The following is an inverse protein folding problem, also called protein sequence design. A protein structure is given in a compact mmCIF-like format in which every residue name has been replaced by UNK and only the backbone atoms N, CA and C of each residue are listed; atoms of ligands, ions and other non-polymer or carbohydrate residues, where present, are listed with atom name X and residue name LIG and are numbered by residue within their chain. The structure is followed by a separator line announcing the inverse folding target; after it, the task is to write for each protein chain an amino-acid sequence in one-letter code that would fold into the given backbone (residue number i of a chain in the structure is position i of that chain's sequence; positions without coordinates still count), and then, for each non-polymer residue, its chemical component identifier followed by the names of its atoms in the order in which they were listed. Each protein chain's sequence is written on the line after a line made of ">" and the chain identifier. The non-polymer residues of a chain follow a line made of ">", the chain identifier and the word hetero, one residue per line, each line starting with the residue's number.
data_IF_855408273244
#
_entry.id   IF_855408273244
#
_cell.length_a   1.000
_cell.length_b   1.000
_cell.length_c   1.000
_cell.angle_alpha   90.00
_cell.angle_beta   90.00
_cell.angle_gamma   90.00
#
_symmetry.space_group_name_H-M   'P 1'
#
loop_
_entity.id
_entity.type
_entity.pdbx_description
1 polymer ?
#
# COMPACT_ATOMS: atom_id res chain seq x y z
N UNK A 1 -8.81 -3.23 41.05
CA UNK A 1 -9.01 -3.82 40.04
C UNK A 1 -9.81 -2.70 39.26
N UNK A 2 -9.89 -2.05 38.09
CA UNK A 2 -9.15 -2.34 36.56
C UNK A 2 -8.72 -0.66 36.21
N UNK A 3 -8.62 0.32 36.47
CA UNK A 3 -9.23 1.56 35.34
C UNK A 3 -8.07 2.01 34.82
N UNK A 4 -6.69 1.66 34.55
CA UNK A 4 -5.11 2.24 34.35
C UNK A 4 -4.64 2.08 33.42
N UNK A 5 -5.06 1.65 32.57
CA UNK A 5 -4.50 1.05 30.88
C UNK A 5 -5.60 1.01 30.18
N UNK A 6 -6.34 2.34 29.76
CA UNK A 6 -6.72 2.54 28.71
C UNK A 6 -6.38 3.55 27.78
N UNK A 7 -4.83 3.09 27.22
CA UNK A 7 -4.20 3.35 25.72
C UNK A 7 -5.40 3.04 24.89
N UNK A 8 -6.01 4.12 23.80
CA UNK A 8 -6.84 3.60 23.07
C UNK A 8 -6.47 2.40 21.94
N UNK A 9 -5.85 2.10 22.37
CA UNK A 9 -4.80 1.60 21.21
C UNK A 9 -4.45 0.11 22.24
N UNK A 10 -4.73 -0.88 21.68
CA UNK A 10 -3.79 -2.42 22.20
C UNK A 10 -3.10 -2.85 21.36
N UNK A 11 -1.94 -2.77 21.98
CA UNK A 11 -0.46 -2.49 21.49
C UNK A 11 -0.15 -3.80 20.80
N UNK A 12 -0.49 -5.07 21.49
CA UNK A 12 -0.56 -6.64 21.06
C UNK A 12 -0.81 -6.60 19.40
N UNK A 13 -2.29 -6.51 19.68
CA UNK A 13 -3.35 -6.32 18.80
C UNK A 13 -2.93 -5.68 17.41
N UNK A 14 -2.45 -4.48 17.76
CA UNK A 14 -2.26 -3.60 16.91
C UNK A 14 -0.69 -3.57 16.10
N UNK A 15 0.15 -4.05 16.96
CA UNK A 15 1.14 -4.60 16.00
C UNK A 15 1.31 -6.11 15.64
N UNK A 16 0.73 -6.92 15.73
CA UNK A 16 -0.22 -7.77 14.59
C UNK A 16 -0.59 -7.45 13.60
N UNK A 17 -1.81 -6.92 13.98
CA UNK A 17 -2.29 -6.39 12.55
C UNK A 17 -1.35 -4.94 11.66
N UNK A 18 -0.66 -4.84 12.34
CA UNK A 18 0.20 -4.09 11.68
C UNK A 18 1.45 -5.02 10.78
N UNK A 19 1.59 -6.12 11.19
CA UNK A 19 2.29 -6.75 10.59
C UNK A 19 1.79 -7.68 9.64
N UNK A 20 0.33 -8.19 9.59
CA UNK A 20 -0.67 -8.60 8.73
C UNK A 20 -0.48 -7.24 7.28
N UNK A 21 -0.66 -5.99 8.00
CA UNK A 21 -1.01 -4.80 6.83
C UNK A 21 0.26 -4.91 5.99
N UNK A 22 0.92 -5.12 6.62
CA UNK A 22 2.35 -4.71 6.09
C UNK A 22 3.00 -6.20 4.98
N UNK A 23 2.91 -7.58 5.55
CA UNK A 23 2.58 -8.37 4.70
C UNK A 23 1.80 -8.28 3.33
N UNK A 24 0.46 -7.89 3.79
CA UNK A 24 -0.77 -7.75 2.51
C UNK A 24 0.18 -6.58 1.47
N UNK A 25 0.42 -5.68 2.03
CA UNK A 25 1.28 -4.39 1.20
C UNK A 25 2.30 -4.94 0.33
N UNK A 26 2.75 -5.90 0.54
CA UNK A 26 4.30 -6.45 0.07
C UNK A 26 3.92 -7.28 -0.53
N UNK A 27 2.65 -8.17 -0.54
CA UNK A 27 2.22 -8.94 -1.86
C UNK A 27 1.57 -8.17 -2.79
N UNK A 28 0.90 -6.97 -2.48
CA UNK A 28 0.32 -6.37 -3.08
C UNK A 28 1.04 -5.44 -4.38
N UNK A 29 2.89 -5.18 -3.77
CA UNK A 29 3.29 -4.67 -4.50
C UNK A 29 4.17 -5.46 -5.39
N UNK A 30 4.95 -6.78 -5.41
CA UNK A 30 5.02 -7.90 -5.50
C UNK A 30 4.28 -8.28 -7.38
N UNK A 31 2.95 -8.55 -6.41
CA UNK A 31 1.98 -8.90 -7.57
C UNK A 31 1.83 -7.73 -9.06
N UNK A 32 1.90 -6.63 -8.75
CA UNK A 32 1.18 -5.35 -9.10
C UNK A 32 2.70 -5.70 -9.55
N UNK A 33 4.17 -5.42 -9.39
CA UNK A 33 4.91 -5.29 -10.12
C UNK A 33 4.90 -6.11 -11.45
N UNK A 34 4.32 -7.49 -11.56
CA UNK A 34 4.45 -8.46 -12.23
C UNK A 34 3.27 -8.16 -13.64
N UNK A 35 1.96 -7.55 -12.88
CA UNK A 35 0.83 -6.71 -13.78
C UNK A 35 1.47 -6.12 -14.70
N UNK A 36 1.93 -5.09 -13.92
CA UNK A 36 2.80 -3.33 -14.63
C UNK A 36 3.33 -3.68 -15.72
N UNK A 37 4.99 -5.05 -15.73
CA UNK A 37 5.30 -5.53 -16.56
C UNK A 37 4.50 -6.12 -17.67
N UNK A 38 3.78 -6.92 -17.38
CA UNK A 38 2.75 -7.52 -18.25
C UNK A 38 2.22 -6.66 -19.35
N UNK A 39 1.61 -5.70 -18.86
CA UNK A 39 0.61 -4.48 -19.38
C UNK A 39 1.98 -3.39 -20.21
N UNK A 40 2.86 -3.38 -19.75
CA UNK A 40 4.10 -2.85 -20.79
C UNK A 40 4.48 -3.82 -21.79
N UNK A 41 4.57 -4.70 -21.70
CA UNK A 41 4.95 -5.84 -23.00
C UNK A 41 3.64 -5.52 -23.89
N UNK A 42 2.56 -5.52 -23.63
CA UNK A 42 1.92 -5.56 -24.39
C UNK A 42 1.94 -4.92 -25.16
N UNK A 43 1.96 -3.36 -24.48
CA UNK A 43 1.68 -1.97 -24.87
C UNK A 43 2.62 -2.15 -25.80
N UNK A 44 4.01 -2.27 -25.85
CA UNK A 44 5.16 -2.18 -26.85
C UNK A 44 5.21 -3.44 -27.75
N UNK A 45 4.94 -4.69 -27.08
CA UNK A 45 4.54 -5.67 -28.57
C UNK A 45 4.31 -4.69 -29.95
N UNK A 46 5.21 -5.26 -30.81
CA UNK A 46 5.41 -5.30 -32.44
C UNK A 46 5.30 -6.63 -33.06
N UNK A 47 4.19 -7.16 -34.05
CA UNK A 47 2.78 -6.66 -34.08
C UNK A 47 1.54 -6.57 -33.06
N UNK A 48 1.35 -5.78 -33.00
CA UNK A 48 0.14 -5.20 -31.91
C UNK A 48 -0.44 -6.29 -31.63
N UNK A 49 -0.77 -6.70 -30.11
CA UNK A 49 -1.67 -8.12 -29.49
C UNK A 49 -3.46 -7.46 -29.98
N UNK A 50 -3.50 -6.32 -30.49
CA UNK A 50 -4.97 -5.83 -30.71
C UNK A 50 -5.15 -5.88 -31.83
N UNK A 51 -4.20 -5.99 -32.94
CA UNK A 51 -4.35 -6.16 -34.43
C UNK A 51 -3.36 -4.93 -34.75
N UNK A 52 -3.33 -5.24 -36.55
CA UNK A 52 -2.95 -3.85 -37.14
C UNK A 52 -3.74 -3.85 -38.09
N UNK A 53 -5.07 -4.18 -38.48
CA UNK A 53 -6.03 -3.92 -39.05
C UNK A 53 -6.83 -2.61 -38.76
N UNK A 54 -7.93 -1.96 -39.23
CA UNK A 54 -8.81 -0.40 -38.94
C UNK A 54 -9.28 -1.02 -37.78
N UNK A 55 -9.87 -1.70 -37.49
CA UNK A 55 -10.00 -2.06 -35.75
C UNK A 55 -9.03 -2.03 -34.53
N UNK A 56 -8.24 -2.65 -35.07
CA UNK A 56 -6.83 -2.97 -33.83
C UNK A 56 -6.00 -1.46 -33.92
N UNK A 57 -6.05 -0.76 -34.99
CA UNK A 57 -5.84 0.58 -34.88
C UNK A 57 -6.51 1.26 -34.56
N UNK A 58 -8.05 1.55 -34.49
CA UNK A 58 -8.80 2.62 -33.26
C UNK A 58 -8.62 1.91 -32.20
N UNK A 59 -8.79 0.86 -32.19
CA UNK A 59 -8.52 0.60 -30.42
C UNK A 59 -7.08 1.14 -29.75
N UNK A 60 -6.37 0.75 -30.52
CA UNK A 60 -4.52 0.93 -29.97
C UNK A 60 -4.80 2.84 -29.73
N UNK A 61 -5.35 3.34 -30.91
CA UNK A 61 -5.57 5.13 -30.72
C UNK A 61 -6.29 5.44 -29.23
N UNK A 62 -7.36 4.57 -29.15
CA UNK A 62 -7.88 5.03 -27.67
C UNK A 62 -6.91 4.99 -26.72
N UNK A 63 -6.76 3.34 -26.52
CA UNK A 63 -5.93 2.77 -25.93
C UNK A 63 -4.86 3.37 -24.98
N UNK A 64 -3.92 3.91 -26.17
CA UNK A 64 -2.69 3.96 -25.81
C UNK A 64 -2.09 5.27 -26.34
N UNK A 65 -2.96 6.13 -27.08
CA UNK A 65 -2.85 7.30 -27.55
C UNK A 65 -3.77 8.61 -27.44
N UNK A 66 -5.28 8.22 -26.99
CA UNK A 66 -6.25 9.03 -26.87
C UNK A 66 -5.84 10.00 -25.87
N UNK A 67 -7.20 11.08 -25.42
CA UNK A 67 -7.04 12.15 -24.44
C UNK A 67 -7.31 11.20 -23.10
N UNK A 68 -7.47 10.04 -22.96
CA UNK A 68 -7.90 9.44 -21.90
C UNK A 68 -6.62 8.30 -21.53
N UNK A 69 -5.45 7.63 -22.44
CA UNK A 69 -4.67 6.87 -22.74
C UNK A 69 -4.94 6.25 -21.43
N UNK A 70 -6.03 4.98 -21.21
CA UNK A 70 -6.85 4.06 -19.94
C UNK A 70 -5.27 2.90 -19.41
N UNK A 71 -4.56 2.79 -20.24
CA UNK A 71 -3.46 1.93 -19.93
C UNK A 71 -2.57 3.15 -19.04
N UNK A 72 -2.20 3.85 -19.61
CA UNK A 72 -1.38 4.70 -19.40
C UNK A 72 -2.09 5.30 -17.65
N UNK A 73 -3.15 5.72 -17.38
CA UNK A 73 -3.61 6.06 -15.99
C UNK A 73 -4.01 5.11 -15.19
N UNK A 74 -3.85 3.62 -15.39
CA UNK A 74 -4.21 2.62 -14.67
C UNK A 74 -2.73 2.21 -14.25
N UNK A 75 -1.35 2.37 -14.88
CA UNK A 75 -0.03 2.48 -14.27
C UNK A 75 0.11 3.53 -13.30
N UNK A 76 -0.06 4.66 -13.53
CA UNK A 76 0.18 5.53 -13.20
C UNK A 76 -0.59 5.81 -11.70
N UNK A 77 -1.92 5.57 -11.90
CA UNK A 77 -2.55 5.56 -10.38
C UNK A 77 -1.83 4.21 -9.68
N UNK A 78 -1.90 3.57 -10.34
CA UNK A 78 -0.99 2.14 -9.14
C UNK A 78 0.46 2.48 -8.47
N UNK A 79 0.94 2.98 -9.76
CA UNK A 79 2.38 3.19 -8.98
C UNK A 79 2.40 4.72 -8.21
N UNK A 80 1.50 5.27 -7.90
CA UNK A 80 1.01 6.05 -6.70
C UNK A 80 0.54 5.35 -5.19
N UNK A 81 -0.45 4.05 -5.71
CA UNK A 81 -1.44 3.61 -4.38
C UNK A 81 -0.79 2.57 -4.24
N UNK A 82 0.28 1.84 -5.10
CA UNK A 82 0.70 0.29 -4.56
C UNK A 82 1.87 0.98 -2.89
N UNK A 83 2.76 1.45 -3.40
CA UNK A 83 3.42 2.85 -2.15
C UNK A 83 3.31 2.57 -1.16
N UNK A 84 1.64 3.49 -1.15
CA UNK A 84 1.50 3.88 -0.53
C UNK A 84 0.69 2.78 0.39
N UNK A 85 0.35 1.19 0.35
CA UNK A 85 -0.13 0.65 0.79
C UNK A 85 1.05 -0.41 1.25
N UNK A 86 1.60 -0.49 0.78
CA UNK A 86 3.10 -0.98 1.53
C UNK A 86 3.81 -0.83 2.29
N UNK A 87 3.53 0.46 2.56
CA UNK A 87 4.07 1.22 3.66
C UNK A 87 3.17 1.42 4.85
N UNK A 88 1.49 1.51 4.68
CA UNK A 88 0.98 1.69 5.65
C UNK A 88 1.26 0.44 6.95
N UNK A 89 1.20 -0.85 7.01
CA UNK A 89 1.77 -2.29 8.38
C UNK A 89 3.15 -1.11 9.13
N UNK A 90 4.04 -0.84 8.26
CA UNK A 90 5.38 -0.61 9.02
C UNK A 90 4.81 0.97 9.16
N UNK A 91 3.80 1.78 9.25
CA UNK A 91 3.37 3.54 9.22
C UNK A 91 3.01 2.90 10.62
N UNK A 92 2.15 2.05 10.63
CA UNK A 92 0.99 1.68 11.82
C UNK A 92 1.89 1.02 13.21
N UNK A 93 2.90 -0.42 12.58
CA UNK A 93 3.99 -0.35 13.75
C UNK A 93 4.96 0.70 14.51
N UNK A 94 5.19 1.70 13.55
CA UNK A 94 5.82 3.00 14.39
C UNK A 94 5.01 3.76 15.11
N UNK A 95 3.68 4.21 14.53
CA UNK A 95 2.90 4.86 15.54
C UNK A 95 2.75 4.30 16.84
N UNK A 96 2.44 2.52 16.92
CA UNK A 96 1.93 2.13 18.06
C UNK A 96 3.38 1.91 18.83
N UNK A 97 4.53 1.97 18.11
CA UNK A 97 5.72 1.74 19.18
C UNK A 97 6.02 3.00 19.78
N UNK A 98 5.89 4.17 19.05
CA UNK A 98 6.80 5.10 19.47
C UNK A 98 5.01 5.88 20.52
N UNK A 99 3.76 5.38 20.50
CA UNK A 99 3.12 5.85 21.82
C UNK A 99 3.31 4.48 23.28
N UNK A 100 3.56 3.73 22.59
CA UNK A 100 4.26 2.71 24.22
C UNK A 100 5.42 3.46 24.82
N UNK A 101 6.38 3.82 23.95
CA UNK A 101 7.18 4.02 24.66
C UNK A 101 6.59 6.10 25.23
N UNK A 102 5.99 6.46 24.90
CA UNK A 102 5.44 7.98 25.78
C UNK A 102 4.81 7.58 26.97
N UNK A 103 4.01 6.54 26.80
CA UNK A 103 3.33 5.99 27.86
C UNK A 103 4.34 5.45 29.07
N UNK A 104 5.13 4.84 28.46
CA UNK A 104 6.45 4.43 29.44
C UNK A 104 6.79 5.44 29.90
N UNK A 105 7.52 6.53 29.66
CA UNK A 105 8.00 7.66 29.61
C UNK A 105 7.07 8.18 30.66
N UNK A 106 6.06 8.40 30.88
CA UNK A 106 5.20 9.47 31.40
C UNK A 106 4.76 8.43 33.05
N UNK A 107 4.94 7.10 32.68
CA UNK A 107 4.80 6.76 33.96
C UNK A 107 6.04 6.37 34.63
N UNK A 108 7.07 6.64 34.06
CA UNK A 108 8.47 6.75 34.55
C UNK A 108 8.44 8.25 35.25
N UNK A 109 8.22 9.12 34.41
CA UNK A 109 8.32 10.22 35.24
C UNK A 109 7.26 10.86 36.35
N UNK A 110 6.19 10.52 36.52
CA UNK A 110 4.95 10.42 37.14
C UNK A 110 4.71 9.80 37.75
N UNK A 111 5.05 8.45 37.87
CA UNK A 111 4.89 7.66 39.17
C UNK A 111 3.51 6.47 39.01
N UNK A 112 4.41 5.58 38.37
CA UNK A 112 3.06 4.58 38.48
C UNK A 112 3.24 3.39 39.62
N UNK A 113 4.18 3.61 40.81
CA UNK A 113 4.05 2.68 41.69
C UNK A 113 3.84 3.77 43.19
N UNK A 114 2.78 4.15 43.35
CA UNK A 114 2.59 4.33 44.97
C UNK A 114 1.02 3.90 45.11
N UNK A 115 1.08 2.43 46.47
CA UNK A 115 -0.11 2.73 46.69
C UNK A 115 -1.43 1.04 45.95
#
# INVERSE_FOLDING_TARGET
>A
MSDLRETFVKPDAALEGANELGAAGARLAAAWSNVAATINTLNAARPSPWGDDEPGNEFNKNYLGGDDQPAQRVLDLAADLVPLVEVLGPTVKGAVEGTVDTDDMVKTLFGGDDK
#
